data_IF_080445981715
#
_entry.id   IF_080445981715
#
_cell.length_a   1.000
_cell.length_b   1.000
_cell.length_c   1.000
_cell.angle_alpha   90.00
_cell.angle_beta   90.00
_cell.angle_gamma   90.00
#
_symmetry.space_group_name_H-M   'P 1'
#
loop_
_entity.id
_entity.type
_entity.pdbx_description
1 polymer ?
#
# COMPACT_ATOMS: atom_id res chain seq x y z
N UNK A 1 -14.13 -15.97 17.32
CA UNK A 1 -13.48 -15.99 15.77
C UNK A 1 -13.17 -14.72 15.46
N UNK A 2 -11.71 -14.53 15.19
CA UNK A 2 -11.02 -13.00 15.24
C UNK A 2 -11.79 -12.61 13.72
N UNK A 3 -12.27 -11.04 13.63
CA UNK A 3 -13.03 -11.01 12.23
C UNK A 3 -11.75 -10.32 11.55
N UNK A 4 -12.03 -10.63 10.30
CA UNK A 4 -10.93 -11.02 9.28
C UNK A 4 -10.58 -8.79 8.71
N UNK A 5 -11.14 -8.42 8.71
CA UNK A 5 -11.31 -6.78 9.01
C UNK A 5 -10.50 -6.33 10.09
N UNK A 6 -10.46 -6.93 11.50
CA UNK A 6 -9.80 -6.83 12.61
C UNK A 6 -8.01 -6.81 12.22
N UNK A 7 -8.14 -7.93 11.21
CA UNK A 7 -6.59 -8.61 11.02
C UNK A 7 -6.23 -7.76 9.71
N UNK A 8 -6.78 -6.82 8.91
CA UNK A 8 -6.60 -5.99 7.53
C UNK A 8 -6.54 -4.89 7.52
N UNK A 9 -7.54 -4.28 8.80
CA UNK A 9 -7.82 -2.90 8.69
C UNK A 9 -6.65 -2.36 9.45
N UNK A 10 -6.32 -1.03 9.04
CA UNK A 10 -5.63 -0.20 10.07
C UNK A 10 -4.56 0.82 9.46
N UNK A 11 -3.88 1.24 9.76
CA UNK A 11 -2.73 2.45 9.46
C UNK A 11 -1.28 1.58 9.29
N UNK A 12 -0.53 1.49 8.23
CA UNK A 12 0.63 0.80 8.00
C UNK A 12 1.50 2.19 7.58
N UNK A 13 2.75 2.03 8.31
CA UNK A 13 3.34 2.99 7.40
C UNK A 13 5.12 2.49 7.03
N UNK A 14 5.40 2.76 5.99
CA UNK A 14 6.53 2.24 5.24
C UNK A 14 7.87 2.47 6.29
N UNK A 15 8.31 1.00 6.04
CA UNK A 15 9.48 0.39 6.79
C UNK A 15 10.96 0.22 5.76
N UNK A 16 10.22 0.07 4.45
CA UNK A 16 11.06 -0.77 3.81
C UNK A 16 10.23 -0.79 1.69
N UNK A 17 11.02 0.16 0.74
CA UNK A 17 10.91 -0.41 -0.22
C UNK A 17 11.85 -0.65 -1.21
N UNK A 18 11.66 -1.82 -1.75
CA UNK A 18 12.45 -2.57 -2.43
C UNK A 18 13.03 -1.86 -4.12
N UNK A 19 13.72 -2.00 -4.37
CA UNK A 19 13.54 -1.53 -5.97
C UNK A 19 14.73 -2.17 -7.18
N UNK A 20 14.93 -2.14 -8.03
CA UNK A 20 15.96 -2.87 -8.77
C UNK A 20 17.22 -2.50 -8.33
N UNK A 21 17.72 -1.22 -7.88
CA UNK A 21 18.61 -0.51 -7.35
C UNK A 21 19.15 -1.35 -5.55
N UNK A 22 18.07 -1.63 -5.20
CA UNK A 22 18.23 -1.96 -3.69
C UNK A 22 17.34 -1.54 -2.68
N UNK A 23 17.53 -1.65 -1.35
CA UNK A 23 16.38 -1.52 -0.78
C UNK A 23 16.72 0.01 0.02
N UNK A 24 15.32 1.05 -0.39
CA UNK A 24 15.61 2.24 0.32
C UNK A 24 14.29 2.22 1.68
N UNK A 25 14.58 3.03 2.50
CA UNK A 25 13.94 3.50 3.96
C UNK A 25 13.87 4.54 4.45
N UNK A 26 13.04 5.06 5.32
CA UNK A 26 13.14 6.12 5.42
C UNK A 26 14.60 6.61 6.19
N UNK A 27 14.64 8.07 6.03
CA UNK A 27 13.46 9.22 5.44
C UNK A 27 13.35 9.33 3.74
N UNK A 28 14.14 8.35 3.38
CA UNK A 28 14.44 8.74 1.65
C UNK A 28 13.53 7.89 1.28
N UNK A 29 12.20 7.21 1.52
CA UNK A 29 10.99 7.30 1.05
C UNK A 29 10.14 6.92 2.58
N UNK A 30 8.93 7.65 2.24
CA UNK A 30 7.74 7.65 3.30
C UNK A 30 7.02 6.79 2.31
N UNK A 31 5.84 6.20 3.61
CA UNK A 31 4.60 5.93 2.99
C UNK A 31 3.68 5.88 3.96
N UNK A 32 2.20 5.58 3.79
CA UNK A 32 1.26 5.28 4.65
C UNK A 32 0.14 4.53 3.53
N UNK A 33 -0.33 3.52 4.40
CA UNK A 33 -1.11 2.88 3.62
C UNK A 33 -2.53 2.53 4.64
N UNK A 34 -3.65 3.03 4.42
CA UNK A 34 -4.35 3.11 5.25
C UNK A 34 -5.72 2.49 4.77
N UNK A 35 -6.27 1.31 5.75
CA UNK A 35 -7.85 0.25 5.32
C UNK A 35 -8.74 0.68 7.02
N UNK A 36 -9.70 1.50 5.94
CA UNK A 36 -10.31 1.17 7.28
C UNK A 36 -11.92 2.15 6.87
N UNK A 37 -12.94 1.62 7.33
CA UNK A 37 -14.43 1.79 7.22
C UNK A 37 -14.27 1.84 5.70
N UNK A 38 -14.42 0.73 5.04
CA UNK A 38 -14.30 0.64 3.37
C UNK A 38 -13.65 2.15 2.20
N UNK A 39 -12.74 2.50 3.67
CA UNK A 39 -12.14 3.56 2.62
C UNK A 39 -10.57 3.22 2.20
N UNK A 40 -9.64 3.12 1.47
CA UNK A 40 -8.17 3.26 1.27
C UNK A 40 -7.81 4.22 0.71
N UNK A 41 -6.60 4.56 1.72
CA UNK A 41 -5.94 5.63 1.47
C UNK A 41 -4.11 5.20 1.08
N UNK A 42 -3.51 5.94 -0.16
CA UNK A 42 -2.00 5.39 0.09
C UNK A 42 -1.48 7.33 0.03
N UNK A 43 -0.38 7.47 0.77
CA UNK A 43 0.23 8.37 0.56
C UNK A 43 1.95 7.60 0.29
N UNK A 44 2.37 8.40 -0.89
CA UNK A 44 4.21 7.90 -0.79
C UNK A 44 4.92 8.89 -1.38
N UNK A 45 6.14 8.80 -0.61
CA UNK A 45 7.33 9.81 -1.28
C UNK A 45 8.30 9.09 -1.27
N UNK A 46 8.74 9.35 -2.27
CA UNK A 46 10.16 9.00 -2.73
C UNK A 46 11.10 10.11 -2.85
N UNK A 47 12.01 10.49 -2.07
CA UNK A 47 13.04 11.39 -2.24
C UNK A 47 14.65 10.76 -2.35
N UNK A 48 14.57 9.45 -2.64
CA UNK A 48 16.22 8.86 -2.74
C UNK A 48 16.55 9.40 -3.87
N UNK A 49 16.20 10.36 -4.99
CA UNK A 49 16.17 10.96 -6.18
C UNK A 49 16.32 12.43 -6.19
N UNK A 50 17.78 12.54 -5.62
CA UNK A 50 17.10 15.04 -5.78
C UNK A 50 16.65 15.54 -6.70
N UNK A 51 17.07 14.73 -7.97
CA UNK A 51 16.84 15.63 -9.25
C UNK A 51 15.34 14.90 -9.50
N UNK A 52 14.85 14.24 -8.48
CA UNK A 52 12.90 13.40 -9.46
C UNK A 52 12.59 13.03 -7.67
N UNK A 53 12.06 13.86 -6.90
CA UNK A 53 11.48 13.56 -5.29
C UNK A 53 10.30 13.69 -6.26
N UNK A 54 9.41 12.30 -5.63
CA UNK A 54 7.77 12.08 -5.82
C UNK A 54 7.06 11.89 -4.73
N UNK A 55 6.05 12.39 -4.96
CA UNK A 55 4.58 12.51 -3.75
C UNK A 55 3.32 11.78 -4.61
N UNK A 56 2.91 10.84 -4.27
CA UNK A 56 1.48 10.39 -4.23
C UNK A 56 1.05 10.43 -3.11
N UNK A 57 -0.40 10.93 -3.36
CA UNK A 57 -2.07 10.82 -2.81
C UNK A 57 -2.64 10.25 -3.22
N UNK A 58 -3.34 9.42 -2.50
CA UNK A 58 -4.65 8.86 -3.46
C UNK A 58 -5.38 7.86 -2.70
N UNK A 59 -6.77 8.34 -2.70
CA UNK A 59 -7.90 7.61 -2.03
C UNK A 59 -8.92 6.58 -2.98
N UNK A 60 -9.61 6.02 -2.27
CA UNK A 60 -10.98 5.05 -2.99
C UNK A 60 -11.38 4.35 -1.75
N UNK A 61 -12.42 3.04 -2.29
CA UNK A 61 -12.79 2.61 -1.58
C UNK A 61 -12.27 0.86 -1.64
N UNK A 62 -12.12 0.33 -0.65
CA UNK A 62 -12.59 -1.39 -0.81
C UNK A 62 -14.20 -1.92 -0.13
N UNK A 63 -13.39 -3.50 -0.42
CA UNK A 63 -14.56 -4.22 0.03
C UNK A 63 -14.02 -5.54 0.55
N UNK A 64 -14.21 -5.81 1.88
CA UNK A 64 -13.62 -7.01 2.58
C UNK A 64 -14.44 -7.83 2.97
N UNK A 65 -14.52 -9.29 2.98
CA UNK A 65 -15.06 -10.28 3.18
C UNK A 65 -14.52 -11.54 3.63
N UNK A 66 -14.69 -12.65 3.98
CA UNK A 66 -13.95 -14.16 4.21
C UNK A 66 -13.43 -14.33 3.38
N UNK A 67 -14.02 -13.95 1.98
CA UNK A 67 -13.55 -15.00 0.18
C UNK A 67 -12.25 -14.12 -0.14
N UNK A 68 -12.15 -12.86 0.42
CA UNK A 68 -11.17 -11.77 -0.36
C UNK A 68 -11.32 -10.31 -0.03
N UNK A 69 -10.42 -9.85 -0.82
CA UNK A 69 -10.50 -8.21 -0.76
C UNK A 69 -10.79 -7.63 -2.21
N UNK A 70 -11.48 -6.46 -2.51
CA UNK A 70 -11.35 -5.54 -3.83
C UNK A 70 -11.42 -4.45 -3.21
N UNK A 71 -10.16 -3.75 -4.13
CA UNK A 71 -9.81 -1.76 -3.80
C UNK A 71 -10.07 -1.19 -4.94
N UNK A 72 -10.22 -0.07 -4.64
CA UNK A 72 -9.97 0.99 -6.23
C UNK A 72 -9.47 2.17 -5.58
N UNK A 73 -8.56 2.51 -6.37
CA UNK A 73 -8.35 4.48 -6.20
C UNK A 73 -9.55 5.26 -6.88
N UNK A 74 -10.27 5.86 -6.73
CA UNK A 74 -11.30 6.76 -7.11
C UNK A 74 -10.54 8.20 -7.97
N UNK A 75 -9.43 8.72 -7.25
CA UNK A 75 -8.78 9.39 -7.49
C UNK A 75 -7.59 9.47 -6.72
N UNK A 76 -6.46 10.79 -7.34
CA UNK A 76 -5.13 10.87 -6.97
C UNK A 76 -4.14 11.69 -7.61
N UNK A 77 -3.77 12.17 -7.49
CA UNK A 77 -2.41 12.80 -7.74
C UNK A 77 -1.30 12.60 -7.32
N UNK A 78 -0.36 12.76 -8.46
CA UNK A 78 1.18 12.43 -8.07
C UNK A 78 1.90 14.12 -8.47
N UNK A 79 2.77 14.09 -7.39
CA UNK A 79 3.25 15.11 -7.57
C UNK A 79 4.81 14.93 -8.09
N UNK A 80 5.36 15.21 -9.03
CA UNK A 80 7.15 15.60 -9.56
C UNK A 80 8.04 16.48 -9.21
N UNK A 81 8.84 16.55 -8.31
CA UNK A 81 9.53 17.76 -8.36
C UNK A 81 10.86 17.51 -9.42
N UNK A 82 11.08 18.40 -10.14
CA UNK A 82 12.78 18.12 -11.06
C UNK A 82 13.10 19.49 -11.00
N UNK A 83 14.51 19.63 -11.34
CA UNK A 83 14.85 21.34 -11.47
C UNK A 83 13.81 22.29 -12.04
N UNK A 84 13.77 21.46 -13.63
CA UNK A 84 12.90 22.62 -13.74
C UNK A 84 11.36 23.06 -13.46
N UNK A 85 10.84 22.27 -12.61
CA UNK A 85 9.82 22.66 -12.08
C UNK A 85 9.03 21.82 -11.45
N UNK A 86 8.15 21.54 -10.81
CA UNK A 86 6.85 20.19 -10.39
C UNK A 86 6.24 20.37 -11.80
N UNK A 87 5.64 18.51 -11.51
CA UNK A 87 4.89 18.29 -12.59
C UNK A 87 3.46 17.76 -11.80
N UNK A 88 2.85 18.04 -12.36
CA UNK A 88 1.34 17.35 -11.59
C UNK A 88 0.80 16.38 -12.52
N UNK A 89 0.16 15.58 -12.36
CA UNK A 89 -0.69 14.56 -12.76
C UNK A 89 -1.84 14.32 -11.64
N UNK A 90 -3.39 14.20 -12.30
CA UNK A 90 -4.66 13.96 -11.36
C UNK A 90 -5.48 12.54 -11.92
N UNK A 91 -5.38 12.10 -11.02
CA UNK A 91 -6.55 10.63 -11.49
C UNK A 91 -6.18 9.38 -11.06
N UNK A 92 -7.30 7.99 -10.62
CA UNK A 92 -6.40 7.16 -9.59
C UNK A 92 -4.90 6.44 -10.19
N UNK A 93 -4.57 5.84 -9.61
CA UNK A 93 -3.36 5.01 -9.83
C UNK A 93 -3.33 3.82 -10.66
N UNK A 94 -4.53 3.28 -10.78
CA UNK A 94 -4.51 2.61 -11.82
C UNK A 94 -6.48 2.67 -11.93
N UNK A 95 -7.05 2.16 -13.27
CA UNK A 95 -8.45 2.54 -13.89
C UNK A 95 -9.29 1.31 -12.98
N UNK A 96 -8.95 0.39 -13.12
CA UNK A 96 -9.91 -0.89 -12.81
C UNK A 96 -9.80 -1.53 -11.05
N UNK A 97 -10.73 -1.63 -10.23
CA UNK A 97 -10.67 -2.48 -9.37
C UNK A 97 -9.78 -3.64 -9.29
N UNK A 98 -9.21 -3.79 -8.36
CA UNK A 98 -8.15 -4.77 -7.84
C UNK A 98 -8.64 -6.12 -6.97
N UNK A 99 -9.10 -7.37 -7.67
CA UNK A 99 -9.38 -8.19 -6.39
C UNK A 99 -8.25 -9.15 -6.27
N UNK A 100 -8.50 -9.74 -4.86
CA UNK A 100 -7.49 -10.40 -4.35
C UNK A 100 -8.49 -11.71 -4.18
N UNK A 101 -8.04 -12.61 -3.66
CA UNK A 101 -8.41 -13.92 -3.11
C UNK A 101 -8.19 -14.41 -2.22
N UNK A 102 -8.85 -14.32 -0.56
CA UNK A 102 -8.17 -15.10 0.66
C UNK A 102 -7.65 -16.47 0.53
N UNK A 103 -5.80 -16.80 0.86
CA UNK A 103 -6.09 -17.99 1.41
C UNK A 103 -6.33 -18.30 2.57
N UNK A 104 -6.21 -20.18 2.88
CA UNK A 104 -6.73 -20.79 3.82
C UNK A 104 -5.79 -19.93 5.27
N UNK A 105 -4.83 -20.18 4.74
CA UNK A 105 -4.14 -19.21 6.20
C UNK A 105 -4.74 -17.73 6.93
N UNK A 106 -4.57 -18.62 8.10
CA UNK A 106 -5.02 -16.94 9.19
C UNK A 106 -4.22 -16.06 9.62
N UNK A 107 -2.97 -16.65 10.06
CA UNK A 107 -1.85 -15.56 10.48
C UNK A 107 -0.77 -15.82 9.48
N UNK A 108 0.22 -15.23 8.70
CA UNK A 108 -0.64 -14.05 8.13
C UNK A 108 -1.78 -14.04 7.16
N UNK A 109 -2.63 -13.03 7.04
CA UNK A 109 -3.97 -13.09 6.06
C UNK A 109 -3.13 -12.87 4.89
N UNK A 110 -3.27 -13.41 3.93
CA UNK A 110 -2.70 -13.61 2.72
C UNK A 110 -4.27 -13.66 1.00
N UNK A 111 -3.73 -12.08 0.67
CA UNK A 111 -4.46 -11.73 -0.24
C UNK A 111 -3.93 -11.77 -1.34
N UNK A 112 -4.23 -12.77 -2.26
CA UNK A 112 -3.33 -12.82 -3.46
C UNK A 112 -4.71 -12.58 -5.30
N UNK A 113 -3.64 -12.18 -5.89
CA UNK A 113 -4.28 -11.58 -6.97
C UNK A 113 -3.23 -12.63 -8.14
N UNK A 114 -3.61 -13.26 -9.09
CA UNK A 114 -3.41 -13.80 -10.03
C UNK A 114 -2.46 -13.24 -11.21
N UNK A 115 -3.56 -12.42 -11.78
CA UNK A 115 -3.12 -10.73 -12.80
C UNK A 115 -2.10 -10.27 -12.00
N UNK A 116 -0.45 -10.37 -12.27
CA UNK A 116 0.34 -9.35 -11.62
C UNK A 116 0.95 -9.90 -10.68
N UNK A 117 0.88 -12.09 -10.43
CA UNK A 117 1.48 -12.05 -9.30
C UNK A 117 1.10 -11.68 -7.73
N UNK A 118 0.24 -10.68 -7.62
CA UNK A 118 0.37 -9.36 -6.53
C UNK A 118 -0.16 -10.37 -5.31
N UNK A 119 0.58 -9.83 -4.18
CA UNK A 119 0.12 -10.56 -2.90
C UNK A 119 0.20 -9.55 -1.64
N UNK A 120 -0.70 -9.38 -0.92
CA UNK A 120 -0.70 -8.80 0.45
C UNK A 120 -0.69 -9.85 1.75
N UNK A 121 0.41 -9.80 2.19
CA UNK A 121 0.28 -10.74 3.56
C UNK A 121 0.64 -9.65 4.98
N UNK A 122 -0.74 -9.79 5.54
CA UNK A 122 -1.44 -8.66 6.53
C UNK A 122 -0.72 -9.68 7.68
N UNK A 123 -0.41 -9.27 8.92
CA UNK A 123 0.19 -9.77 10.11
C UNK A 123 -0.28 -8.93 11.23
N UNK A 124 -0.01 -8.89 12.68
CA UNK A 124 -0.29 -7.98 13.52
C UNK A 124 0.76 -7.26 13.36
N UNK A 125 1.58 -7.11 13.40
CA UNK A 125 2.51 -6.44 13.16
C UNK A 125 2.55 -5.76 11.77
N UNK A 126 2.76 -6.23 10.71
CA UNK A 126 2.52 -5.00 9.53
C UNK A 126 1.57 -5.81 8.14
N UNK A 127 2.29 -5.49 7.09
CA UNK A 127 1.93 -6.11 6.33
C UNK A 127 3.11 -6.27 5.23
N UNK A 128 3.24 -6.95 4.59
CA UNK A 128 3.84 -7.31 3.10
C UNK A 128 3.19 -7.39 1.74
N UNK A 129 3.95 -6.49 0.99
CA UNK A 129 3.50 -5.97 -0.40
C UNK A 129 4.55 -6.68 -1.56
N UNK A 130 3.90 -7.48 -2.35
CA UNK A 130 5.02 -8.30 -3.09
C UNK A 130 3.95 -8.46 -4.66
N UNK A 131 5.16 -8.27 -5.36
CA UNK A 131 4.63 -8.77 -7.12
C UNK A 131 6.01 -9.90 -7.42
N UNK A 132 5.03 -10.96 -8.53
CA UNK A 132 6.35 -11.90 -9.14
C UNK A 132 6.45 -12.54 -8.07
N UNK A 133 6.34 -12.43 -6.99
CA UNK A 133 7.27 -13.32 -5.77
C UNK A 133 8.52 -12.31 -5.11
N UNK A 134 8.23 -11.65 -5.57
CA UNK A 134 9.29 -10.36 -5.19
C UNK A 134 8.92 -9.19 -4.06
N UNK A 135 9.05 -9.22 -3.04
CA UNK A 135 9.07 -8.25 -1.70
C UNK A 135 9.20 -7.09 -2.52
N UNK A 136 8.14 -5.89 -2.48
CA UNK A 136 8.74 -4.60 -3.17
C UNK A 136 8.01 -3.27 -1.96
N UNK A 137 7.24 -3.96 -0.77
CA UNK A 137 7.05 -3.11 -0.24
C UNK A 137 6.91 -3.69 1.72
N UNK A 138 7.08 -3.47 2.59
CA UNK A 138 7.50 -3.44 4.05
C UNK A 138 6.50 -2.89 4.57
N UNK A 139 5.90 -2.66 5.67
CA UNK A 139 5.31 -1.75 6.12
C UNK A 139 5.23 -2.54 7.99
N UNK A 140 5.36 -1.24 8.98
CA UNK A 140 4.90 -1.45 10.04
C UNK A 140 3.33 -1.19 10.51
N UNK A 141 2.44 -1.75 11.28
CA UNK A 141 0.89 -1.26 11.73
C UNK A 141 1.66 -0.05 12.59
N UNK A 142 0.74 1.14 12.37
CA UNK A 142 1.08 1.99 13.22
C UNK A 142 0.43 1.93 14.62
N UNK A 143 1.23 2.30 15.66
CA UNK A 143 0.39 1.57 17.45
C UNK A 143 -0.48 2.77 17.22
N UNK A 144 -1.84 2.12 17.86
CA UNK A 144 -3.10 2.92 18.64
C UNK A 144 -2.03 3.93 19.53
N UNK A 145 -1.94 5.27 19.33
CA UNK A 145 -1.87 5.85 20.52
C UNK A 145 -3.06 5.87 21.25
N UNK A 146 -3.02 5.22 22.56
CA UNK A 146 -3.38 5.63 23.87
C UNK A 146 -3.85 7.17 23.98
N UNK A 147 -5.25 7.06 23.77
CA UNK A 147 -4.97 8.88 24.57
C UNK A 147 -6.30 8.10 25.98
#
# INVERSE_FOLDING_TARGET
MQDVKSLVEGVYELCEWHTAEGKLTPPAVEGRFVLGDGVVVTVLKNWSQPASRVWISSYGTYQLDPSGFTYKYDDGVIVTETPEGPKLAHGPLFAEARSFTRGPEQDPVHLRRKEGAIEFAFSPDGLRYSEGGKVLRVWQRAKRSSS
#
